data_IF_943649389549
#
_entry.id   IF_943649389549
#
_cell.length_a   1.000
_cell.length_b   1.000
_cell.length_c   1.000
_cell.angle_alpha   90.00
_cell.angle_beta   90.00
_cell.angle_gamma   90.00
#
_symmetry.space_group_name_H-M   'P 1'
#
loop_
_entity.id
_entity.type
_entity.pdbx_description
1 polymer ?
#
# COMPACT_ATOMS: atom_id res chain seq x y z
N UNK A 1 10.44 -2.47 1.86
CA UNK A 1 8.99 -2.69 1.54
C UNK A 1 8.59 -4.28 1.56
N UNK A 2 9.13 -5.02 0.69
CA UNK A 2 8.63 -6.66 0.69
C UNK A 2 9.57 -7.45 2.10
N UNK A 3 11.16 -7.01 1.62
CA UNK A 3 11.91 -8.01 2.37
C UNK A 3 12.62 -8.29 3.97
N UNK A 4 11.84 -6.85 4.22
CA UNK A 4 11.91 -6.73 5.41
C UNK A 4 11.55 -7.35 6.35
N UNK A 5 10.20 -7.36 6.29
CA UNK A 5 9.67 -8.57 7.17
C UNK A 5 7.88 -8.71 6.54
N UNK A 6 8.22 -10.12 5.67
CA UNK A 6 6.83 -10.54 4.66
C UNK A 6 6.45 -11.21 5.33
N UNK A 7 6.35 -11.37 6.91
CA UNK A 7 4.86 -11.56 7.61
C UNK A 7 4.12 -10.95 8.21
N UNK A 8 4.06 -9.50 7.88
CA UNK A 8 3.05 -8.88 8.33
C UNK A 8 2.23 -7.89 6.91
N UNK A 9 1.32 -7.57 7.67
CA UNK A 9 0.61 -7.11 6.47
C UNK A 9 0.53 -5.87 6.13
N UNK A 10 1.91 -5.15 6.28
CA UNK A 10 2.05 -3.70 5.66
C UNK A 10 3.25 -4.21 4.59
N UNK A 11 3.71 -5.37 4.36
CA UNK A 11 5.01 -5.90 3.89
C UNK A 11 3.99 -5.36 1.68
N UNK A 12 4.97 -5.35 1.03
CA UNK A 12 4.75 -5.02 -0.67
C UNK A 12 4.01 -6.69 -0.84
N UNK A 13 2.80 -6.75 -1.73
CA UNK A 13 2.30 -8.17 -2.23
C UNK A 13 2.48 -7.77 -3.42
N UNK A 14 1.99 -6.83 -4.28
CA UNK A 14 1.91 -6.61 -5.58
C UNK A 14 3.04 -5.01 -5.35
N UNK A 15 4.16 -5.24 -6.91
CA UNK A 15 4.52 -3.90 -7.35
C UNK A 15 4.33 -3.99 -8.45
N UNK A 16 3.83 -2.46 -9.17
CA UNK A 16 3.55 -1.67 -9.69
C UNK A 16 4.72 -0.83 -10.93
N UNK A 17 5.02 -1.52 -11.50
CA UNK A 17 5.51 -0.76 -12.79
C UNK A 17 5.26 -0.40 -14.08
N UNK A 18 5.43 0.69 -14.22
CA UNK A 18 4.79 1.95 -15.49
C UNK A 18 6.07 1.39 -16.99
N UNK A 19 5.23 0.65 -17.49
CA UNK A 19 5.47 0.56 -19.21
C UNK A 19 6.72 1.26 -19.70
N UNK A 20 6.45 2.76 -19.62
CA UNK A 20 7.90 3.84 -20.09
C UNK A 20 9.22 3.37 -19.38
N UNK A 21 9.19 2.40 -18.26
CA UNK A 21 10.53 2.14 -17.43
C UNK A 21 10.44 0.93 -17.34
N UNK A 22 9.97 0.04 -17.53
CA UNK A 22 9.84 -1.68 -17.40
C UNK A 22 10.97 -2.22 -17.88
N UNK A 23 11.20 -1.76 -18.96
CA UNK A 23 12.40 -2.70 -19.64
C UNK A 23 14.06 -2.09 -18.97
N UNK A 24 13.87 -1.29 -18.79
CA UNK A 24 15.34 -0.31 -17.64
C UNK A 24 15.26 -1.36 -15.74
N UNK A 25 14.02 -1.30 -15.56
CA UNK A 25 13.96 -1.23 -14.43
C UNK A 25 13.76 -2.45 -13.63
N UNK A 26 13.02 -3.36 -14.52
CA UNK A 26 12.45 -4.80 -13.92
C UNK A 26 14.00 -5.67 -13.98
N UNK A 27 14.60 -5.71 -14.77
CA UNK A 27 16.15 -6.47 -14.72
C UNK A 27 16.79 -6.32 -13.35
N UNK A 28 16.94 -4.98 -12.96
CA UNK A 28 17.50 -4.44 -11.58
C UNK A 28 16.71 -4.79 -10.45
N UNK A 29 15.62 -4.51 -10.25
CA UNK A 29 14.58 -4.79 -9.60
C UNK A 29 14.60 -7.16 -9.19
N UNK A 30 14.35 -7.26 -10.79
CA UNK A 30 14.75 -9.04 -10.48
C UNK A 30 15.97 -9.41 -9.91
N UNK A 31 17.05 -8.92 -10.24
CA UNK A 31 17.97 -9.61 -9.29
C UNK A 31 18.37 -8.59 -7.90
N UNK A 32 17.35 -7.66 -7.58
CA UNK A 32 17.64 -7.37 -5.98
C UNK A 32 16.76 -8.38 -5.44
N UNK A 33 15.77 -8.60 -5.85
CA UNK A 33 14.65 -9.76 -5.05
C UNK A 33 15.19 -11.01 -5.35
N UNK A 34 15.80 -11.48 -6.51
CA UNK A 34 16.35 -12.81 -6.03
C UNK A 34 17.72 -13.09 -4.85
N UNK A 35 18.74 -11.85 -5.13
CA UNK A 35 19.29 -11.81 -3.68
C UNK A 35 18.85 -12.30 -2.57
N UNK A 36 17.28 -11.24 -2.29
CA UNK A 36 16.69 -11.62 -1.23
C UNK A 36 16.22 -13.10 -1.20
N UNK A 37 16.38 -13.80 -2.42
CA UNK A 37 15.30 -15.10 -1.90
C UNK A 37 13.78 -14.95 -2.50
N UNK A 38 13.15 -13.89 -2.85
CA UNK A 38 11.80 -13.73 -3.54
C UNK A 38 11.43 -14.07 -4.51
N UNK A 39 10.82 -15.15 -4.16
CA UNK A 39 9.71 -15.99 -5.36
C UNK A 39 9.17 -14.48 -6.15
N UNK A 40 8.93 -14.57 -7.05
CA UNK A 40 8.59 -13.41 -8.41
C UNK A 40 7.60 -14.09 -9.02
N UNK A 41 6.26 -13.50 -9.30
CA UNK A 41 5.71 -13.77 -10.14
C UNK A 41 5.04 -12.61 -11.22
N UNK A 42 4.75 -12.43 -12.23
CA UNK A 42 4.03 -11.67 -12.87
C UNK A 42 3.38 -11.80 -14.63
N UNK A 43 2.90 -10.71 -14.67
CA UNK A 43 2.02 -10.66 -16.30
C UNK A 43 2.72 -10.62 -16.92
N UNK A 44 2.27 -11.64 -18.04
CA UNK A 44 2.44 -11.40 -19.19
C UNK A 44 3.54 -10.83 -19.60
N UNK A 45 3.08 -9.19 -20.03
CA UNK A 45 4.19 -7.65 -20.54
C UNK A 45 5.16 -7.84 -19.68
N UNK A 46 4.90 -8.26 -17.99
CA UNK A 46 5.85 -8.23 -17.10
C UNK A 46 7.08 -9.63 -17.92
N UNK A 47 6.65 -10.60 -18.12
CA UNK A 47 7.50 -11.45 -18.37
C UNK A 47 8.38 -11.59 -20.11
N UNK A 48 7.48 -10.80 -21.02
CA UNK A 48 8.14 -10.44 -21.56
C UNK A 48 9.67 -9.77 -21.59
N UNK A 49 9.54 -8.89 -20.39
CA UNK A 49 11.29 -8.16 -20.29
C UNK A 49 11.85 -9.10 -19.15
N UNK A 50 11.30 -10.06 -18.17
CA UNK A 50 11.73 -10.51 -17.14
C UNK A 50 11.47 -11.84 -17.05
N UNK A 51 12.59 -13.44 -16.77
CA UNK A 51 12.02 -14.43 -16.94
C UNK A 51 11.33 -15.00 -15.31
N UNK A 52 10.26 -14.72 -14.79
CA UNK A 52 9.65 -15.44 -13.64
C UNK A 52 8.44 -16.04 -13.95
N UNK A 53 7.99 -16.39 -12.45
CA UNK A 53 6.54 -17.59 -12.53
C UNK A 53 5.53 -16.82 -13.19
N UNK A 54 4.56 -16.80 -14.11
CA UNK A 54 2.97 -16.23 -13.95
C UNK A 54 2.16 -16.24 -12.65
N UNK A 55 1.65 -14.50 -12.86
CA UNK A 55 0.55 -14.27 -11.81
C UNK A 55 -0.71 -14.21 -12.70
N UNK A 56 -1.84 -14.79 -11.74
CA UNK A 56 -2.73 -14.87 -12.06
C UNK A 56 -3.80 -13.90 -11.93
N UNK A 57 -4.96 -13.93 -11.96
CA UNK A 57 -5.79 -12.62 -11.56
C UNK A 57 -6.04 -12.93 -9.78
N UNK A 58 -6.15 -13.93 -9.44
CA UNK A 58 -6.04 -14.07 -8.07
C UNK A 58 -5.31 -13.74 -7.12
N UNK A 59 -3.47 -13.92 -7.73
CA UNK A 59 -2.41 -13.72 -6.97
C UNK A 59 -2.77 -12.30 -6.52
N UNK A 60 -2.97 -11.12 -7.82
CA UNK A 60 -3.26 -9.81 -7.45
C UNK A 60 -4.35 -9.81 -6.01
N UNK A 61 -5.22 -10.50 -5.77
CA UNK A 61 -6.04 -10.17 -5.04
C UNK A 61 -5.23 -11.13 -3.43
N UNK A 62 -4.60 -11.43 -3.89
CA UNK A 62 -4.03 -12.73 -2.44
C UNK A 62 -2.77 -11.69 -1.59
N UNK A 63 -3.05 -11.74 -0.30
CA UNK A 63 -1.97 -11.50 0.88
C UNK A 63 -1.26 -12.82 1.00
N UNK A 64 0.20 -12.67 0.50
CA UNK A 64 1.20 -14.07 0.72
C UNK A 64 1.21 -14.10 2.17
N UNK A 65 1.60 -13.27 3.12
CA UNK A 65 2.40 -12.91 4.51
C UNK A 65 3.67 -13.86 4.22
N UNK A 66 4.14 -14.32 3.29
CA UNK A 66 5.53 -14.81 2.37
C UNK A 66 6.26 -14.47 1.66
N UNK A 67 7.23 -14.46 1.63
CA UNK A 67 8.35 -13.51 0.68
C UNK A 67 8.21 -13.66 -1.11
N UNK A 68 6.88 -13.75 -1.30
CA UNK A 68 6.15 -13.66 -3.06
C UNK A 68 5.87 -12.37 -2.86
N UNK A 69 6.22 -12.06 -4.04
CA UNK A 69 6.07 -10.87 -4.70
C UNK A 69 5.16 -10.59 -6.28
N UNK A 70 4.09 -10.02 -6.30
CA UNK A 70 3.58 -10.10 -7.96
C UNK A 70 4.06 -8.80 -8.47
N UNK A 71 4.30 -8.76 -9.61
CA UNK A 71 4.50 -7.43 -10.20
C UNK A 71 3.72 -7.69 -11.94
N UNK A 72 3.71 -6.53 -11.90
CA UNK A 72 2.29 -6.16 -12.83
C UNK A 72 3.15 -4.68 -13.67
N UNK A 73 2.96 -4.80 -14.99
CA UNK A 73 3.61 -3.20 -15.77
C UNK A 73 2.55 -3.01 -15.78
N UNK A 74 2.19 -1.66 -15.87
CA UNK A 74 0.51 -1.14 -15.98
C UNK A 74 1.09 0.36 -16.92
N UNK A 75 -0.23 1.27 -17.61
CA UNK A 75 -0.11 2.22 -18.17
C UNK A 75 0.47 3.64 -17.62
N UNK A 76 1.38 3.76 -17.09
CA UNK A 76 1.20 5.20 -15.98
C UNK A 76 0.53 5.11 -15.00
N UNK A 77 0.69 6.40 -14.12
CA UNK A 77 -0.29 6.52 -12.72
C UNK A 77 -1.91 6.17 -12.70
N UNK A 78 -2.27 6.46 -13.95
CA UNK A 78 -3.68 5.92 -13.98
C UNK A 78 -4.19 4.44 -13.77
N UNK A 79 -3.11 3.84 -14.73
CA UNK A 79 -2.99 2.29 -14.75
C UNK A 79 -2.48 1.59 -13.55
N UNK A 80 -1.96 2.32 -12.82
CA UNK A 80 -1.31 2.02 -11.57
C UNK A 80 -2.61 2.41 -10.36
N UNK A 81 -3.21 3.44 -10.42
CA UNK A 81 -4.37 3.74 -9.70
C UNK A 81 -5.42 2.59 -9.53
N UNK A 82 -5.97 2.20 -11.23
CA UNK A 82 -7.09 1.73 -11.36
C UNK A 82 -6.79 0.01 -10.78
N UNK A 83 -5.87 -0.41 -10.94
CA UNK A 83 -5.19 -1.84 -10.57
C UNK A 83 -5.31 -1.75 -8.93
N UNK A 84 -4.45 -0.40 -7.99
CA UNK A 84 -4.96 -0.49 -6.45
C UNK A 84 -6.55 -0.08 -6.27
N UNK A 85 -7.15 0.74 -7.17
CA UNK A 85 -8.71 0.36 -6.89
C UNK A 85 -9.87 -0.83 -7.14
N UNK A 86 -8.78 -1.72 -7.70
CA UNK A 86 -9.50 -3.23 -8.40
C UNK A 86 -9.15 -4.21 -6.94
N UNK A 87 -7.85 -3.64 -6.52
CA UNK A 87 -7.08 -5.26 -5.77
C UNK A 87 -6.55 -4.76 -4.13
N UNK A 88 -6.72 -3.54 -4.22
CA UNK A 88 -6.34 -2.80 -3.14
C UNK A 88 -6.77 -3.59 -1.70
N UNK A 89 -6.33 -3.56 -0.60
CA UNK A 89 -6.99 -4.00 0.60
C UNK A 89 -7.53 -2.35 1.56
N UNK A 90 -7.27 -1.44 1.10
CA UNK A 90 -7.41 -0.13 1.70
C UNK A 90 -6.34 0.25 3.10
N UNK A 91 -5.31 -0.67 2.74
CA UNK A 91 -4.32 -0.79 3.92
C UNK A 91 -3.08 0.52 3.65
N UNK A 92 -2.53 -0.04 2.70
CA UNK A 92 -1.06 0.79 2.52
C UNK A 92 -0.79 0.68 1.18
N UNK A 93 -0.79 2.04 0.61
CA UNK A 93 -0.43 2.35 -0.63
C UNK A 93 0.73 3.12 -0.89
N UNK A 94 1.77 3.21 -1.95
CA UNK A 94 3.18 3.72 -2.03
C UNK A 94 3.54 4.24 -3.56
N UNK A 95 3.73 5.33 -3.84
CA UNK A 95 4.26 5.66 -5.26
C UNK A 95 5.70 6.32 -5.40
N UNK A 96 6.53 5.65 -6.46
CA UNK A 96 8.04 6.18 -6.39
C UNK A 96 7.95 6.87 -7.79
N UNK A 97 8.30 8.56 -7.43
CA UNK A 97 8.31 9.45 -8.59
C UNK A 97 8.77 10.66 -8.01
N UNK A 98 9.45 11.12 -8.95
CA UNK A 98 9.89 12.42 -8.59
C UNK A 98 9.21 13.65 -9.58
N UNK A 99 7.91 13.42 -9.85
CA UNK A 99 6.85 14.25 -10.32
C UNK A 99 5.81 14.74 -9.72
N UNK A 100 6.00 16.08 -9.06
CA UNK A 100 5.08 16.55 -8.28
C UNK A 100 3.19 16.19 -8.31
N UNK A 101 3.45 16.46 -10.06
CA UNK A 101 1.67 16.54 -10.35
C UNK A 101 0.99 14.84 -10.25
N UNK A 102 2.27 14.09 -10.33
CA UNK A 102 2.30 12.60 -10.70
C UNK A 102 1.86 12.22 -8.96
N UNK A 103 2.50 12.19 -8.38
CA UNK A 103 2.86 12.48 -6.70
C UNK A 103 1.40 12.65 -5.95
N UNK A 104 0.67 14.05 -6.47
CA UNK A 104 -0.45 14.56 -5.41
C UNK A 104 -1.74 14.05 -6.76
N UNK A 105 -1.48 13.66 -7.47
CA UNK A 105 -2.53 12.84 -8.36
C UNK A 105 -3.06 11.55 -7.68
N UNK A 106 -1.99 10.54 -7.85
CA UNK A 106 -2.00 9.32 -6.49
C UNK A 106 -2.37 9.42 -5.33
N UNK A 107 -2.11 10.47 -4.78
CA UNK A 107 -2.43 10.87 -2.81
C UNK A 107 -3.47 11.05 -3.08
N UNK A 108 -4.21 11.54 -3.47
CA UNK A 108 -5.71 11.91 -3.98
C UNK A 108 -6.82 11.41 -4.34
N UNK A 109 -6.64 10.23 -5.67
CA UNK A 109 -6.97 9.42 -5.66
C UNK A 109 -7.18 8.00 -5.06
N UNK A 110 -5.51 7.49 -4.60
CA UNK A 110 -5.85 6.27 -3.67
C UNK A 110 -6.29 6.61 -2.30
N UNK A 111 -7.56 5.62 -2.29
CA UNK A 111 -8.25 5.17 -0.65
C UNK A 111 -7.83 4.08 -0.07
N UNK A 112 -6.68 4.17 1.29
CA UNK A 112 -6.03 3.21 1.87
C UNK A 112 -6.11 4.35 3.44
N UNK A 113 -5.67 4.03 4.04
CA UNK A 113 -5.34 4.11 5.78
C UNK A 113 -4.39 4.72 5.88
N UNK A 114 -3.15 4.41 4.57
CA UNK A 114 -1.80 5.36 4.55
C UNK A 114 -1.49 5.03 3.30
N UNK A 115 -1.37 6.48 2.55
CA UNK A 115 -0.81 6.87 0.97
C UNK A 115 0.68 7.45 1.11
N UNK A 116 1.48 6.79 0.66
CA UNK A 116 3.15 7.40 0.23
C UNK A 116 3.61 7.98 -0.67
N UNK A 117 4.48 9.04 -0.60
CA UNK A 117 5.49 9.34 -1.61
C UNK A 117 6.91 9.39 -1.31
N UNK A 118 7.17 8.15 -2.05
CA UNK A 118 9.08 8.32 -1.98
C UNK A 118 9.25 7.06 -0.69
N UNK A 119 8.34 6.31 0.14
CA UNK A 119 8.65 6.29 1.53
C UNK A 119 7.76 4.33 1.35
N UNK A 120 8.62 3.82 2.23
CA UNK A 120 7.92 2.44 2.42
C UNK A 120 6.66 1.95 3.10
N UNK A 121 5.83 1.47 2.59
CA UNK A 121 4.69 0.78 3.23
C UNK A 121 4.68 0.57 4.92
N UNK A 122 6.18 0.09 5.14
CA UNK A 122 6.55 -0.93 6.23
C UNK A 122 6.09 0.67 7.30
N UNK A 123 6.30 1.72 7.27
CA UNK A 123 5.85 2.79 8.24
C UNK A 123 4.15 2.84 8.62
N UNK A 124 3.42 1.93 7.91
CA UNK A 124 2.07 1.86 8.63
C UNK A 124 2.14 0.95 9.61
N UNK A 125 2.24 1.98 11.19
CA UNK A 125 2.68 1.25 12.46
C UNK A 125 2.83 2.85 13.17
N UNK A 126 2.07 2.42 14.16
CA UNK A 126 1.96 3.31 15.42
C UNK A 126 2.84 3.73 16.05
N UNK A 127 4.00 3.15 16.40
CA UNK A 127 5.15 3.50 16.58
C UNK A 127 5.79 4.35 15.84
N UNK A 128 6.00 3.94 14.37
CA UNK A 128 6.62 5.28 13.28
C UNK A 128 5.52 6.47 13.18
N UNK A 129 4.23 6.22 13.22
CA UNK A 129 3.67 7.60 13.09
C UNK A 129 3.52 8.46 14.32
N UNK A 130 4.30 7.76 15.98
CA UNK A 130 4.15 8.78 17.06
C UNK A 130 3.31 8.84 18.02
N UNK A 131 2.32 7.76 17.65
CA UNK A 131 1.30 7.08 18.65
C UNK A 131 1.78 6.79 20.25
N UNK A 132 2.84 6.16 19.76
CA UNK A 132 3.54 5.44 21.05
C UNK A 132 3.76 3.58 20.80
N UNK A 133 2.27 3.64 20.63
CA UNK A 133 1.60 2.15 20.63
C UNK A 133 0.10 2.04 19.59
N UNK A 134 -0.09 1.25 19.59
CA UNK A 134 -1.11 0.69 18.96
C UNK A 134 -1.95 -0.57 18.87
N UNK A 135 -3.01 -0.85 19.00
CA UNK A 135 -4.53 -1.61 19.34
C UNK A 135 -3.86 -2.47 17.45
N UNK A 136 -4.00 -1.95 16.88
CA UNK A 136 -4.01 -2.39 15.51
C UNK A 136 -4.07 -1.17 14.27
N UNK A 137 -4.09 -1.96 13.27
CA UNK A 137 -4.10 -0.54 11.93
C UNK A 137 -5.70 -1.51 11.71
N UNK A 138 -6.92 -0.54 10.86
CA UNK A 138 -7.61 -0.12 10.74
C UNK A 138 -8.06 0.65 9.14
N UNK A 139 -8.30 -0.75 8.22
CA UNK A 139 -8.51 -0.05 7.10
C UNK A 139 -10.71 0.28 7.00
N UNK A 140 -10.90 0.44 8.23
CA UNK A 140 -12.34 0.49 7.98
C UNK A 140 -12.42 2.56 8.13
N UNK A 141 -13.48 2.81 7.20
CA UNK A 141 -13.75 4.02 6.99
C UNK A 141 -14.32 4.93 8.22
N UNK A 142 -14.88 4.26 8.93
CA UNK A 142 -15.60 5.03 10.14
C UNK A 142 -14.87 4.72 11.37
N UNK A 143 -14.90 5.90 12.12
CA UNK A 143 -14.40 5.68 14.06
C UNK A 143 -12.79 5.85 13.63
N UNK A 144 -11.94 5.23 13.23
CA UNK A 144 -10.08 4.88 13.16
C UNK A 144 -10.00 4.22 11.72
N UNK A 145 -9.11 4.78 11.23
CA UNK A 145 -8.17 4.09 9.92
C UNK A 145 -6.96 4.99 10.15
N UNK A 146 -5.96 3.71 9.71
CA UNK A 146 -4.62 3.79 10.18
C UNK A 146 -4.14 2.46 11.33
N UNK A 147 -3.24 3.44 11.89
CA UNK A 147 -2.96 2.85 13.40
C UNK A 147 -3.71 3.53 14.79
N UNK A 148 -4.17 2.46 15.07
CA UNK A 148 -5.11 2.95 15.92
C UNK A 148 -4.73 2.58 17.30
N UNK A 149 -4.32 4.30 17.79
CA UNK A 149 -4.18 4.83 19.54
C UNK A 149 -4.77 4.98 20.03
N UNK A 150 -4.46 5.59 21.36
CA UNK A 150 -5.30 6.03 22.59
C UNK A 150 -6.83 6.42 22.22
N UNK A 151 -6.80 7.55 21.05
CA UNK A 151 -8.12 8.52 20.72
C UNK A 151 -8.72 7.61 20.21
N UNK A 152 -8.21 6.28 19.19
CA UNK A 152 -9.26 5.48 18.45
C UNK A 152 -9.98 4.41 19.52
N UNK A 153 -9.76 4.33 21.06
CA UNK A 153 -10.45 3.94 21.69
C UNK A 153 -11.65 4.82 22.38
N UNK A 154 -11.35 5.74 22.12
CA UNK A 154 -12.62 6.48 22.71
C UNK A 154 -13.78 7.33 22.28
N UNK A 155 -14.86 7.65 22.85
CA UNK A 155 -15.69 8.41 21.98
C UNK A 155 -16.01 9.50 22.78
N UNK A 156 -16.97 10.31 22.02
CA UNK A 156 -17.22 12.26 22.45
C UNK A 156 -18.74 12.01 22.95
N UNK A 157 -19.35 12.54 23.83
CA UNK A 157 -20.81 13.02 24.38
C UNK A 157 -20.66 14.69 24.58
N UNK A 158 -21.71 15.37 24.24
CA UNK A 158 -22.12 16.78 24.16
C UNK A 158 -22.32 16.68 25.95
N UNK A 159 -21.80 17.57 26.36
CA UNK A 159 -22.07 18.29 28.05
C UNK A 159 -22.72 19.80 27.54
N UNK A 160 -24.21 19.30 28.13
CA UNK A 160 -24.53 21.08 28.13
C UNK A 160 -24.89 21.49 29.44
N UNK A 161 -24.83 22.47 29.52
CA UNK A 161 -24.96 23.33 30.45
C UNK A 161 -26.30 24.53 30.80
N UNK A 162 -27.70 24.06 31.34
CA UNK A 162 -28.87 24.67 31.11
C UNK A 162 -28.79 25.72 32.06
N UNK A 163 -29.61 27.17 32.07
CA UNK A 163 -30.26 28.27 32.35
C UNK A 163 -31.58 28.54 32.23
N UNK A 164 -32.61 27.52 32.02
CA UNK A 164 -33.93 27.97 31.43
C UNK A 164 -33.88 27.89 29.85
N UNK A 165 -32.95 27.72 29.25
CA UNK A 165 -33.61 27.32 27.58
C UNK A 165 -34.70 26.96 27.52
N UNK A 166 -35.47 27.38 26.57
CA UNK A 166 -37.00 26.87 25.56
C UNK A 166 -36.33 26.06 24.37
N UNK A 167 -36.93 25.29 23.61
CA UNK A 167 -36.34 24.74 22.82
C UNK A 167 -37.02 25.91 21.51
#
# INVERSE_FOLDING_TARGET
>A
AKVDRPGVCNAMETLLVDRAIATEALPKLKTAFEQAHTELKGCDETREVIDISPATEEDFDTEYLANILNIRTVDGVDGAIDHIVRFGSGHSEAIVTENYTTAEAFLNAVDAAAVYVNASTRFTDGGAFGFGAEVGISTNKLHARGPMGIEGLTTYKFKIYGNGQIR
#
